data_IF_368801990209
#
_entry.id   IF_368801990209
#
_cell.length_a   1.000
_cell.length_b   1.000
_cell.length_c   1.000
_cell.angle_alpha   90.00
_cell.angle_beta   90.00
_cell.angle_gamma   90.00
#
_symmetry.space_group_name_H-M   'P 1'
#
loop_
_entity.id
_entity.type
_entity.pdbx_description
1 polymer ?
#
# COMPACT_ATOMS: atom_id res chain seq x y z
N UNK A 1 9.68 -3.57 -5.98
CA UNK A 1 9.54 -4.45 -4.91
C UNK A 1 11.13 -4.71 -4.27
N UNK A 2 10.95 -4.16 -2.95
CA UNK A 2 11.78 -5.30 -2.13
C UNK A 2 11.30 -5.61 -1.48
N UNK A 3 12.83 -6.91 -1.51
CA UNK A 3 12.47 -8.35 -1.40
C UNK A 3 13.11 -8.67 -0.05
N UNK A 4 12.57 -9.09 1.15
CA UNK A 4 13.10 -9.25 2.15
C UNK A 4 12.77 -11.00 2.54
N UNK A 5 13.60 -11.84 1.48
CA UNK A 5 13.33 -13.24 1.62
C UNK A 5 14.28 -13.92 2.78
N UNK A 6 13.36 -14.48 3.48
CA UNK A 6 13.99 -16.03 4.97
C UNK A 6 14.27 -14.92 6.15
N UNK A 7 14.23 -15.34 6.98
CA UNK A 7 14.87 -14.92 8.10
C UNK A 7 16.17 -14.49 7.65
N UNK A 8 17.08 -12.92 7.47
CA UNK A 8 17.88 -12.81 6.96
C UNK A 8 18.56 -12.32 8.25
N UNK A 9 19.51 -12.49 8.67
CA UNK A 9 20.38 -10.89 9.31
C UNK A 9 20.34 -9.72 8.39
N UNK A 10 19.88 -8.72 9.16
CA UNK A 10 19.83 -7.41 8.98
C UNK A 10 21.17 -7.51 8.81
N UNK A 11 21.50 -6.43 7.60
CA UNK A 11 22.95 -6.01 7.56
C UNK A 11 22.99 -4.44 7.32
N UNK A 12 23.92 -3.88 7.64
CA UNK A 12 24.45 -2.50 7.47
C UNK A 12 24.80 -2.17 6.61
N UNK A 13 24.82 -0.44 5.94
CA UNK A 13 26.07 -0.36 4.81
C UNK A 13 27.04 -0.60 4.69
N UNK A 14 27.43 -1.16 6.23
CA UNK A 14 28.99 -1.62 6.01
C UNK A 14 29.12 -3.20 6.11
N UNK A 15 27.78 -3.52 5.50
CA UNK A 15 27.96 -5.17 5.86
C UNK A 15 27.89 -5.98 6.94
N UNK A 16 27.96 -5.31 8.40
CA UNK A 16 28.11 -5.81 9.38
C UNK A 16 26.71 -6.53 9.77
N UNK A 17 26.13 -7.67 10.47
CA UNK A 17 24.90 -8.27 10.53
C UNK A 17 24.47 -7.40 11.80
N UNK A 18 23.04 -7.01 11.83
CA UNK A 18 22.58 -6.94 13.40
C UNK A 18 22.57 -8.22 14.04
N UNK A 19 22.08 -7.39 15.74
CA UNK A 19 22.26 -8.57 16.16
C UNK A 19 20.73 -9.17 16.70
N UNK A 20 19.59 -9.05 15.39
CA UNK A 20 18.53 -9.23 15.76
C UNK A 20 17.80 -10.09 13.96
N UNK A 21 17.32 -10.52 14.00
CA UNK A 21 16.26 -10.84 12.67
C UNK A 21 15.38 -10.56 12.70
N UNK A 22 14.91 -10.60 11.38
CA UNK A 22 13.16 -9.43 10.58
C UNK A 22 12.96 -10.76 10.19
N UNK A 23 11.43 -10.97 10.11
CA UNK A 23 10.67 -11.71 9.20
C UNK A 23 10.97 -11.77 7.75
N UNK A 24 10.70 -12.64 6.79
CA UNK A 24 10.83 -12.43 5.67
C UNK A 24 9.87 -11.92 5.01
N UNK A 25 9.47 -10.84 3.99
CA UNK A 25 8.06 -10.04 4.03
C UNK A 25 8.88 -9.27 2.44
N UNK A 26 7.41 -8.63 1.88
CA UNK A 26 8.11 -8.44 0.39
C UNK A 26 6.90 -6.97 0.75
N UNK A 27 7.13 -5.55 -0.28
CA UNK A 27 6.89 -4.66 0.23
C UNK A 27 6.39 -4.06 -1.71
N UNK A 28 4.43 -3.83 -1.48
CA UNK A 28 4.13 -3.30 -2.06
C UNK A 28 4.52 -1.67 -2.56
N UNK A 29 5.48 -1.13 -3.85
CA UNK A 29 5.86 -0.06 -3.95
C UNK A 29 5.14 1.18 -4.14
N UNK A 30 5.50 2.19 -3.67
CA UNK A 30 4.96 3.37 -3.65
C UNK A 30 4.52 3.97 -4.97
N UNK A 31 3.44 4.20 -5.73
CA UNK A 31 3.13 4.01 -6.93
C UNK A 31 2.14 3.01 -7.76
N UNK A 32 2.37 2.00 -6.57
CA UNK A 32 1.33 0.62 -7.39
C UNK A 32 -0.25 0.91 -7.35
N UNK A 33 -0.92 1.61 -6.70
CA UNK A 33 -2.12 2.28 -6.35
C UNK A 33 -2.61 2.51 -7.98
N UNK A 34 -1.83 3.66 -7.74
CA UNK A 34 -1.85 4.97 -9.17
C UNK A 34 -1.84 3.58 -10.70
N UNK A 35 -0.59 3.32 -10.83
CA UNK A 35 -0.93 1.81 -11.73
C UNK A 35 -2.09 1.11 -11.83
N UNK A 36 -2.39 0.49 -11.22
CA UNK A 36 -3.80 -0.25 -10.92
C UNK A 36 -4.68 1.07 -11.32
N UNK A 37 -5.09 2.28 -10.66
CA UNK A 37 -5.96 2.77 -11.26
C UNK A 37 -6.17 3.68 -12.92
N UNK A 38 -4.93 3.65 -13.35
CA UNK A 38 -4.25 4.01 -14.76
C UNK A 38 -4.87 2.37 -15.46
N UNK A 39 -4.33 1.64 -15.04
CA UNK A 39 -4.76 0.10 -15.90
C UNK A 39 -6.58 0.05 -15.69
N UNK A 40 -7.25 0.40 -14.69
CA UNK A 40 -8.39 -0.05 -14.99
C UNK A 40 -9.23 1.46 -15.48
N UNK A 41 -8.35 2.36 -15.83
CA UNK A 41 -8.95 3.65 -16.66
C UNK A 41 -10.03 4.51 -15.55
N UNK A 42 -9.40 3.78 -13.92
CA UNK A 42 -10.55 5.06 -13.16
C UNK A 42 -9.62 6.26 -12.18
N UNK A 43 -8.44 6.34 -13.08
CA UNK A 43 -7.79 7.57 -12.19
C UNK A 43 -8.32 8.65 -12.25
N UNK A 44 -9.17 9.28 -13.69
CA UNK A 44 -10.04 10.22 -13.78
C UNK A 44 -11.28 10.58 -12.57
N UNK A 45 -11.76 9.09 -12.28
CA UNK A 45 -12.98 9.24 -11.03
C UNK A 45 -12.61 9.21 -9.90
N UNK A 46 -11.23 8.72 -9.68
CA UNK A 46 -10.05 9.18 -8.17
C UNK A 46 -10.40 9.91 -7.74
N UNK A 47 -9.28 10.65 -8.69
CA UNK A 47 -9.09 12.75 -8.97
C UNK A 47 -10.39 13.26 -7.97
N UNK A 48 -11.67 12.85 -9.22
CA UNK A 48 -12.47 13.70 -8.76
C UNK A 48 -13.24 13.27 -7.18
N UNK A 49 -13.34 12.53 -7.15
CA UNK A 49 -13.92 11.80 -5.55
C UNK A 49 -13.17 12.50 -4.73
N UNK A 50 -11.81 12.67 -4.73
CA UNK A 50 -10.70 13.36 -3.80
C UNK A 50 -10.93 14.86 -4.00
N UNK A 51 -11.41 15.39 -4.77
CA UNK A 51 -11.11 16.54 -5.18
C UNK A 51 -12.67 17.15 -4.10
N UNK A 52 -13.86 16.34 -4.70
CA UNK A 52 -15.30 15.96 -3.75
C UNK A 52 -15.26 16.20 -2.47
N UNK A 53 -13.80 14.95 -1.52
CA UNK A 53 -14.17 14.48 0.01
C UNK A 53 -13.52 15.98 0.11
N UNK A 54 -12.30 16.81 -0.04
CA UNK A 54 -11.63 18.10 0.25
C UNK A 54 -12.65 19.13 0.39
N UNK A 55 -13.72 18.83 -0.54
CA UNK A 55 -15.20 20.12 -0.10
C UNK A 55 -16.13 19.75 0.39
N UNK A 56 -16.34 18.69 0.77
CA UNK A 56 -17.51 17.96 1.36
C UNK A 56 -17.75 18.29 2.73
N UNK A 57 -18.92 18.64 3.26
CA UNK A 57 -19.25 19.07 4.34
C UNK A 57 -20.33 17.90 5.63
N UNK A 58 -19.20 17.90 6.61
CA UNK A 58 -19.89 16.46 7.57
C UNK A 58 -21.04 16.30 8.04
N UNK A 59 -21.98 17.35 7.80
CA UNK A 59 -23.18 17.25 7.59
C UNK A 59 -23.85 16.46 6.34
N UNK A 60 -25.11 16.24 6.56
CA UNK A 60 -25.61 15.30 5.78
C UNK A 60 -24.97 13.46 5.21
N UNK A 61 -24.36 13.44 5.85
CA UNK A 61 -23.61 12.06 5.63
C UNK A 61 -23.33 12.07 3.86
N UNK A 62 -22.71 13.85 3.67
CA UNK A 62 -21.68 13.65 2.23
C UNK A 62 -20.89 12.95 2.03
N UNK A 63 -20.18 13.42 3.15
CA UNK A 63 -18.35 13.02 3.02
C UNK A 63 -18.69 11.43 3.50
N UNK A 64 -19.08 10.73 4.11
CA UNK A 64 -19.36 9.41 4.67
C UNK A 64 -19.77 8.91 3.30
N UNK A 65 -20.49 9.41 2.20
CA UNK A 65 -21.08 8.59 1.07
C UNK A 65 -19.79 8.51 0.12
N UNK A 66 -19.43 9.83 -0.22
CA UNK A 66 -17.98 10.16 -0.72
C UNK A 66 -16.51 9.14 -0.22
N UNK A 67 -16.71 9.03 0.81
CA UNK A 67 -15.37 8.09 1.35
C UNK A 67 -16.03 6.46 1.42
N UNK A 68 -17.12 6.28 0.93
CA UNK A 68 -17.30 5.22 0.93
C UNK A 68 -17.00 4.75 -0.31
N UNK A 69 -17.84 5.59 -1.51
CA UNK A 69 -17.23 5.41 -2.78
C UNK A 69 -16.13 5.54 -3.42
N UNK A 70 -14.97 6.13 -2.57
CA UNK A 70 -13.88 6.22 -2.94
C UNK A 70 -13.42 4.58 -2.12
N UNK A 71 -13.39 4.11 -1.26
CA UNK A 71 -13.55 2.66 -1.06
C UNK A 71 -13.90 1.69 -1.39
N UNK A 72 -14.82 1.59 -2.05
CA UNK A 72 -15.42 0.90 -3.15
C UNK A 72 -14.33 0.86 -4.42
N UNK A 73 -13.71 2.16 -4.50
CA UNK A 73 -13.68 1.95 -6.32
C UNK A 73 -11.81 1.38 -5.81
N UNK A 74 -11.56 1.75 -4.47
CA UNK A 74 -10.56 1.02 -4.22
C UNK A 74 -9.97 -0.30 -4.12
N UNK A 75 -11.29 -0.87 -3.90
CA UNK A 75 -11.32 -2.28 -3.27
C UNK A 75 -11.71 -2.83 -4.45
N UNK A 76 -12.19 -2.55 -5.82
CA UNK A 76 -12.22 -3.09 -6.45
C UNK A 76 -10.99 -3.11 -8.26
N UNK A 77 -10.05 -2.46 -7.27
CA UNK A 77 -8.46 -2.04 -8.39
C UNK A 77 -8.29 -3.82 -8.30
N UNK A 78 -7.83 -4.21 -9.19
CA UNK A 78 -6.91 -5.61 -9.61
C UNK A 78 -5.09 -4.98 -9.84
N UNK A 79 -4.64 -6.22 -8.96
CA UNK A 79 -3.11 -5.36 -9.26
C UNK A 79 -2.87 -5.95 -10.40
N UNK A 80 -1.65 -5.31 -11.10
CA UNK A 80 -0.83 -6.30 -12.24
C UNK A 80 -0.67 -7.80 -12.08
N UNK A 81 -0.95 -8.59 -13.44
CA UNK A 81 -0.50 -9.79 -12.38
C UNK A 81 1.08 -9.90 -12.59
N UNK A 82 1.97 -9.61 -12.65
CA UNK A 82 3.37 -9.59 -12.79
C UNK A 82 3.59 -9.35 -11.20
N UNK A 83 3.17 -8.58 -10.61
CA UNK A 83 3.29 -7.86 -9.06
C UNK A 83 2.93 -9.25 -8.31
N UNK A 84 1.45 -9.57 -8.91
CA UNK A 84 1.01 -10.55 -8.06
C UNK A 84 2.21 -12.26 -7.73
N UNK A 85 2.16 -12.36 -9.29
CA UNK A 85 3.02 -13.31 -9.31
C UNK A 85 4.69 -13.34 -8.59
N UNK A 86 5.18 -12.19 -8.76
CA UNK A 86 6.29 -12.13 -7.75
C UNK A 86 6.07 -12.47 -6.74
N UNK A 87 4.88 -11.71 -5.81
CA UNK A 87 4.66 -11.88 -4.52
C UNK A 87 5.11 -13.33 -4.26
N UNK A 88 3.83 -13.99 -4.97
CA UNK A 88 3.53 -15.10 -5.21
C UNK A 88 4.66 -16.33 -5.18
N UNK A 89 6.14 -15.75 -5.63
CA UNK A 89 7.37 -16.63 -5.58
C UNK A 89 8.27 -16.09 -4.10
N UNK A 90 8.32 -14.94 -3.52
CA UNK A 90 8.46 -14.93 -2.40
C UNK A 90 7.88 -15.80 -1.09
N UNK A 91 6.61 -15.84 -1.17
CA UNK A 91 5.93 -16.70 -0.20
C UNK A 91 5.46 -17.91 -0.34
N UNK A 92 5.54 -18.89 0.50
CA UNK A 92 5.60 -20.46 0.53
C UNK A 92 3.75 -20.53 -0.14
N UNK A 93 3.57 -21.52 -0.90
CA UNK A 93 2.09 -21.08 -0.75
C UNK A 93 0.92 -21.94 0.28
N UNK A 94 1.43 -21.95 1.62
CA UNK A 94 0.92 -22.34 2.33
C UNK A 94 1.33 -21.39 3.70
N UNK A 95 1.67 -20.41 3.56
CA UNK A 95 1.74 -19.09 4.72
C UNK A 95 0.86 -18.60 4.78
N UNK A 96 0.91 -18.52 6.33
CA UNK A 96 0.01 -17.50 7.01
C UNK A 96 0.55 -16.16 6.51
N UNK A 97 0.16 -15.15 5.80
CA UNK A 97 0.81 -13.55 5.82
C UNK A 97 0.23 -12.35 6.79
N UNK A 98 1.00 -11.30 7.00
CA UNK A 98 0.72 -10.43 7.71
C UNK A 98 0.87 -9.30 6.77
N UNK A 99 -0.71 -8.74 6.55
CA UNK A 99 -0.45 -6.99 5.74
C UNK A 99 -0.85 -6.48 6.59
N UNK A 100 0.59 -5.35 6.60
CA UNK A 100 0.59 -3.97 7.06
C UNK A 100 0.52 -2.83 6.09
N UNK A 101 -0.44 -1.66 6.35
CA UNK A 101 -0.35 -0.65 5.78
C UNK A 101 0.74 0.32 6.30
N UNK A 102 2.11 0.35 5.53
CA UNK A 102 2.99 1.71 5.49
C UNK A 102 2.97 2.81 4.82
N UNK A 103 2.34 3.77 5.81
CA UNK A 103 2.50 5.40 4.99
C UNK A 103 3.90 5.66 5.36
N UNK A 104 4.09 6.23 4.51
CA UNK A 104 5.01 7.11 4.11
C UNK A 104 4.57 8.49 5.13
N UNK A 105 6.15 8.81 6.12
CA UNK A 105 6.20 9.70 7.32
C UNK A 105 6.62 11.13 7.11
N UNK A 106 6.88 11.51 5.92
CA UNK A 106 7.03 12.44 5.02
C UNK A 106 5.65 13.46 4.73
N UNK A 107 4.65 12.87 4.70
CA UNK A 107 2.83 13.53 5.47
C UNK A 107 3.01 13.46 6.54
N UNK A 108 3.33 13.37 7.53
CA UNK A 108 3.34 12.88 8.82
C UNK A 108 4.56 13.88 9.87
N UNK A 109 5.19 14.62 9.46
CA UNK A 109 6.23 15.46 9.72
C UNK A 109 4.92 16.49 11.04
N UNK A 110 5.11 16.15 11.94
CA UNK A 110 4.51 17.00 13.50
C UNK A 110 2.80 16.18 13.75
N UNK A 111 2.42 15.26 13.52
CA UNK A 111 1.30 14.47 13.73
C UNK A 111 1.72 12.80 14.34
N UNK A 112 3.12 12.94 14.77
CA UNK A 112 3.29 11.90 16.31
C UNK A 112 3.65 12.38 17.55
N UNK A 113 3.18 12.32 18.27
CA UNK A 113 2.91 12.90 19.82
C UNK A 113 3.83 12.00 20.54
#
# INVERSE_FOLDING_TARGET
LSVCGSPMAVYSDQGVPASFNVPGGAVLPFGSMELALEQSKSMETFTSLVEQIETAKMEGGELDRLCNQLQDLISSLELPVDIIETLGKIFLGNARLIVRSSANVEDLAGMSA
#
